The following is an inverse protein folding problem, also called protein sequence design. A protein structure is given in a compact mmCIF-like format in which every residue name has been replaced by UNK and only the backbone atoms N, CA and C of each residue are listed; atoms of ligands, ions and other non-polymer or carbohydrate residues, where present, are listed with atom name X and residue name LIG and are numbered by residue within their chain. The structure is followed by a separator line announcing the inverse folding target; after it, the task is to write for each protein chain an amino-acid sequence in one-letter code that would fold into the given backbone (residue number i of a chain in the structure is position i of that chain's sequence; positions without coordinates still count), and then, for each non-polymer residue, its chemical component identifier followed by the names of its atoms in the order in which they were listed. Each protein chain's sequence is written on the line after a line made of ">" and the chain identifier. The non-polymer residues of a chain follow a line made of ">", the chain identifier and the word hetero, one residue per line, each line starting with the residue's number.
data_IF_395440739064
#
_entry.id   IF_395440739064
#
_cell.length_a   1.000
_cell.length_b   1.000
_cell.length_c   1.000
_cell.angle_alpha   90.00
_cell.angle_beta   90.00
_cell.angle_gamma   90.00
#
_symmetry.space_group_name_H-M   'P 1'
#
loop_
_entity.id
_entity.type
_entity.pdbx_description
1 polymer ?
#
# COMPACT_ATOMS: atom_id res chain seq x y z
N UNK A 1 -14.38 9.35 -2.34
CA UNK A 1 -14.46 7.90 -1.83
C UNK A 1 -15.12 7.78 -0.96
N UNK A 2 -15.47 8.23 0.83
CA UNK A 2 -15.71 8.03 1.67
C UNK A 2 -17.53 8.04 1.63
N UNK A 3 -18.35 8.75 0.48
CA UNK A 3 -19.38 8.42 0.17
C UNK A 3 -19.79 7.66 -0.59
N UNK A 4 -19.08 7.11 -1.74
CA UNK A 4 -19.19 6.10 -2.45
C UNK A 4 -19.15 4.59 -1.67
N UNK A 5 -18.11 4.65 -0.29
CA UNK A 5 -18.09 3.06 0.27
C UNK A 5 -19.20 3.47 1.21
N UNK A 6 -19.59 4.66 2.09
CA UNK A 6 -20.27 4.46 2.92
C UNK A 6 -21.62 4.16 1.91
N UNK A 7 -22.32 4.73 0.90
CA UNK A 7 -23.30 4.52 0.24
C UNK A 7 -23.43 2.82 -0.62
N UNK A 8 -22.30 2.31 -0.44
CA UNK A 8 -22.13 0.86 -1.00
C UNK A 8 -21.89 -0.25 0.28
N UNK A 9 -22.48 0.18 1.56
CA UNK A 9 -21.97 -0.29 3.16
C UNK A 9 -20.40 -0.92 2.91
N UNK A 10 -19.62 -0.62 2.20
CA UNK A 10 -18.06 -1.23 1.91
C UNK A 10 -17.41 -1.31 3.03
N UNK A 11 -17.50 -0.09 4.29
CA UNK A 11 -17.32 -0.13 5.75
C UNK A 11 -17.74 -0.63 6.46
N UNK A 12 -19.09 -0.58 6.68
CA UNK A 12 -19.64 -0.91 7.72
C UNK A 12 -20.12 -2.83 8.17
N UNK A 13 -20.55 -3.01 6.24
CA UNK A 13 -20.49 -4.39 5.89
C UNK A 13 -19.23 -5.37 5.64
N UNK A 14 -18.05 -4.96 6.13
CA UNK A 14 -16.94 -5.64 5.88
C UNK A 14 -16.36 -6.07 7.45
N UNK A 15 -15.38 -6.82 8.02
CA UNK A 15 -14.77 -6.73 9.17
C UNK A 15 -13.37 -6.24 8.28
N UNK A 16 -11.91 -5.87 8.98
CA UNK A 16 -10.95 -5.33 8.99
C UNK A 16 -10.32 -6.77 8.36
N UNK A 17 -10.34 -8.19 9.45
CA UNK A 17 -9.92 -9.39 8.40
C UNK A 17 -10.47 -9.21 7.13
N UNK A 18 -11.79 -9.21 7.03
CA UNK A 18 -12.69 -9.36 5.20
C UNK A 18 -11.68 -8.41 3.79
N UNK A 19 -11.12 -7.30 4.52
CA UNK A 19 -10.02 -6.34 4.13
C UNK A 19 -9.08 -6.35 3.55
N UNK A 20 -8.97 -7.28 4.86
CA UNK A 20 -7.02 -7.88 5.15
C UNK A 20 -7.03 -8.94 3.39
N UNK A 21 -8.13 -9.91 3.52
CA UNK A 21 -8.24 -10.89 2.85
C UNK A 21 -8.19 -10.05 1.19
N UNK A 22 -9.33 -9.57 1.10
CA UNK A 22 -9.12 -8.74 -0.07
C UNK A 22 -7.81 -8.01 -0.87
N UNK A 23 -7.32 -7.10 0.22
CA UNK A 23 -5.70 -6.89 -0.11
C UNK A 23 -5.07 -7.69 -0.14
N UNK A 24 -5.25 -9.24 -0.05
CA UNK A 24 -4.02 -10.18 -0.40
C UNK A 24 -4.53 -10.13 -1.79
N UNK A 25 -5.85 -10.32 -2.10
CA UNK A 25 -6.18 -10.61 -3.44
C UNK A 25 -5.55 -9.54 -4.55
N UNK A 26 -5.74 -8.43 -4.34
CA UNK A 26 -5.17 -6.78 -4.91
C UNK A 26 -3.75 -7.10 -5.24
N UNK A 27 -2.92 -7.84 -4.12
CA UNK A 27 -1.09 -7.98 -4.51
C UNK A 27 -1.12 -9.13 -5.38
N UNK A 28 -2.21 -10.01 -5.24
CA UNK A 28 -2.01 -11.26 -6.38
C UNK A 28 -1.81 -10.76 -7.51
N UNK A 29 -3.58 -9.94 -7.88
CA UNK A 29 -3.91 -9.26 -9.09
C UNK A 29 -2.38 -8.09 -9.87
N UNK A 30 -2.16 -7.68 -9.18
CA UNK A 30 -0.01 -6.50 -8.89
C UNK A 30 0.60 -7.65 -9.42
N UNK A 31 1.09 -8.84 -8.55
CA UNK A 31 1.92 -9.69 -8.87
C UNK A 31 1.70 -10.38 -10.85
N UNK A 32 0.46 -10.87 -11.23
CA UNK A 32 0.29 -11.22 -11.98
C UNK A 32 0.52 -10.14 -12.87
N UNK A 33 0.15 -8.97 -13.32
CA UNK A 33 -0.19 -8.02 -14.07
C UNK A 33 1.52 -7.04 -14.21
N UNK A 34 2.10 -7.65 -13.04
CA UNK A 34 4.00 -7.02 -13.18
C UNK A 34 4.81 -8.66 -13.83
N UNK A 35 4.25 -9.83 -13.44
CA UNK A 35 4.74 -11.01 -13.96
C UNK A 35 4.42 -10.95 -15.93
N UNK A 36 3.52 -10.47 -16.21
CA UNK A 36 3.01 -10.14 -18.07
C UNK A 36 3.23 -9.38 -18.29
N UNK A 37 4.24 -8.26 -17.96
CA UNK A 37 4.35 -6.67 -18.13
C UNK A 37 3.39 -6.13 -18.51
N UNK A 38 1.82 -6.30 -18.14
CA UNK A 38 0.97 -5.68 -17.92
C UNK A 38 0.99 -3.99 -17.52
N UNK A 39 0.30 -3.20 -17.50
CA UNK A 39 0.27 -1.62 -16.87
C UNK A 39 -0.05 -1.99 -15.57
N UNK A 40 0.72 -1.65 -14.29
CA UNK A 40 -0.58 -2.12 -12.86
C UNK A 40 -0.83 -0.69 -12.45
N UNK A 41 -1.61 0.07 -13.36
CA UNK A 41 -2.24 1.40 -12.72
C UNK A 41 -3.69 0.72 -11.99
N UNK A 42 -4.55 0.01 -12.15
CA UNK A 42 -5.21 -0.72 -11.99
C UNK A 42 -5.60 -1.32 -10.59
N UNK A 43 -4.65 -2.39 -10.33
CA UNK A 43 -3.94 -2.96 -9.78
C UNK A 43 -3.35 -2.74 -8.38
N UNK A 44 -2.88 -1.29 -8.62
CA UNK A 44 -2.68 -0.34 -7.71
C UNK A 44 -3.06 0.50 -6.94
N UNK A 45 -4.32 0.75 -7.81
CA UNK A 45 -5.41 1.56 -7.50
C UNK A 45 -6.73 0.69 -6.40
N UNK A 46 -6.91 -0.76 -7.39
CA UNK A 46 -7.25 -1.62 -6.27
C UNK A 46 -6.74 -1.69 -4.92
N UNK A 47 -5.36 -2.08 -4.69
CA UNK A 47 -4.64 -2.06 -3.45
C UNK A 47 -4.86 -0.67 -2.33
N UNK A 48 -4.95 0.45 -3.01
CA UNK A 48 -5.55 1.75 -2.56
C UNK A 48 -6.43 2.17 -1.92
N UNK A 49 -7.32 1.40 -2.55
CA UNK A 49 -9.13 1.37 -2.17
C UNK A 49 -9.37 0.65 -1.22
N UNK A 50 -8.66 -0.43 -0.92
CA UNK A 50 -8.58 -1.23 0.23
C UNK A 50 -8.13 -1.13 1.13
N UNK A 51 -6.85 -0.59 0.76
CA UNK A 51 -6.06 0.22 1.85
C UNK A 51 -6.69 1.37 2.76
N UNK A 52 -7.57 1.98 2.24
CA UNK A 52 -8.12 3.32 2.36
C UNK A 52 -9.25 2.99 3.34
N UNK A 53 -10.08 1.91 2.84
CA UNK A 53 -11.31 1.08 3.76
C UNK A 53 -10.82 0.99 5.02
N UNK A 54 -9.50 -0.01 5.16
CA UNK A 54 -8.94 -0.52 6.30
C UNK A 54 -8.54 0.80 7.50
N UNK A 55 -7.88 1.58 6.41
CA UNK A 55 -8.02 2.83 7.32
C UNK A 55 -9.29 3.39 7.94
N UNK A 56 -10.06 3.48 7.45
CA UNK A 56 -11.32 4.09 7.58
C UNK A 56 -12.28 3.66 8.65
N UNK A 57 -12.21 2.28 8.47
CA UNK A 57 -12.61 1.25 9.22
C UNK A 57 -11.89 1.59 11.30
N UNK A 58 -10.45 2.11 11.54
CA UNK A 58 -9.38 2.03 12.22
C UNK A 58 -10.04 3.62 12.43
N UNK A 59 -10.53 4.78 11.78
CA UNK A 59 -10.78 6.08 11.93
C UNK A 59 -9.26 6.78 11.75
N UNK A 60 -8.88 6.06 10.99
CA UNK A 60 -7.85 6.80 10.04
C UNK A 60 -7.56 7.64 8.85
N UNK A 61 -6.77 8.26 8.20
CA UNK A 61 -7.21 8.62 6.70
C UNK A 61 -5.62 8.04 5.82
N UNK A 62 -6.07 7.70 4.98
CA UNK A 62 -4.72 6.90 4.15
C UNK A 62 -3.08 7.76 4.09
N UNK A 63 -3.86 9.26 4.04
CA UNK A 63 -2.66 10.28 4.05
C UNK A 63 -2.17 10.49 5.44
N UNK A 64 -2.28 9.87 6.48
CA UNK A 64 -2.16 10.08 7.92
C UNK A 64 -1.10 8.76 7.97
N UNK A 65 -1.59 7.83 7.29
CA UNK A 65 -0.53 6.54 7.34
C UNK A 65 0.67 6.89 6.69
N UNK A 66 0.36 7.22 5.28
CA UNK A 66 1.54 7.68 4.30
C UNK A 66 2.43 8.64 4.82
N UNK A 67 1.89 9.83 5.66
CA UNK A 67 2.56 10.58 6.40
C UNK A 67 3.69 10.26 7.67
N UNK A 68 3.16 9.34 8.40
CA UNK A 68 3.89 8.48 9.50
C UNK A 68 4.98 7.20 8.81
N UNK A 69 4.70 7.00 7.92
CA UNK A 69 5.71 6.31 6.97
C UNK A 69 6.71 6.60 6.75
N UNK A 70 6.53 7.86 6.18
CA UNK A 70 7.37 9.04 5.75
C UNK A 70 8.50 9.48 6.60
N UNK A 71 7.52 9.59 7.22
CA UNK A 71 8.42 10.76 8.38
C UNK A 71 9.44 9.79 9.17
N UNK A 72 9.34 8.60 9.44
CA UNK A 72 10.71 7.26 9.78
C UNK A 72 11.06 6.96 8.71
N UNK A 73 11.21 7.40 7.41
CA UNK A 73 11.94 6.81 6.57
C UNK A 73 12.68 8.27 5.61
N UNK A 74 12.28 9.18 5.82
CA UNK A 74 12.87 10.56 5.33
C UNK A 74 14.17 10.58 5.34
N UNK A 75 14.75 10.41 6.60
CA UNK A 75 16.00 10.45 7.09
C UNK A 75 16.86 9.66 6.69
N UNK A 76 16.60 8.30 6.00
CA UNK A 76 17.30 6.92 5.88
C UNK A 76 18.46 8.08 4.36
N UNK A 77 19.60 7.66 4.29
CA UNK A 77 20.35 8.04 3.46
C UNK A 77 21.21 6.13 2.86
N UNK A 78 20.92 6.27 0.91
CA UNK A 78 21.17 5.18 0.62
C UNK A 78 20.51 5.14 -0.84
N UNK A 79 21.12 3.94 -1.27
CA UNK A 79 20.47 3.79 -2.98
C UNK A 79 19.77 1.95 -2.92
N UNK A 80 18.90 2.28 -3.97
CA UNK A 80 18.72 0.65 -4.45
C UNK A 80 19.88 0.13 -5.26
N UNK A 81 20.35 -0.79 -4.76
CA UNK A 81 21.20 -1.60 -5.57
C UNK A 81 20.83 -3.13 -6.09
N UNK A 82 20.67 -3.34 -7.29
CA UNK A 82 19.84 -4.92 -7.44
C UNK A 82 18.51 -5.52 -6.50
N UNK A 83 17.62 -4.35 -6.71
CA UNK A 83 15.95 -4.69 -5.61
C UNK A 83 16.50 -4.47 -4.47
N UNK A 84 17.71 -4.26 -3.50
CA UNK A 84 17.98 -3.75 -1.87
C UNK A 84 18.17 -2.80 -2.04
N UNK A 85 17.64 -1.68 -0.81
CA UNK A 85 18.11 -0.73 -0.15
C UNK A 85 19.48 -1.01 0.84
N UNK A 86 20.27 -0.18 -0.10
CA UNK A 86 21.93 -0.33 0.58
C UNK A 86 22.20 0.66 1.40
N UNK A 87 22.24 1.03 2.57
CA UNK A 87 22.63 2.21 3.49
C UNK A 87 24.44 2.91 3.48
N UNK A 88 23.84 4.43 3.03
CA UNK A 88 25.23 4.63 2.48
C UNK A 88 26.29 4.60 3.52
N UNK A 89 26.32 4.35 4.82
CA UNK A 89 27.45 4.10 5.09
C UNK A 89 27.91 2.30 4.57
N UNK A 90 27.30 1.53 4.23
CA UNK A 90 28.01 0.23 3.71
C UNK A 90 28.39 0.30 2.43
N UNK A 91 27.99 1.53 1.78
CA UNK A 91 28.72 1.66 0.62
C UNK A 91 30.06 2.12 0.52
N UNK A 92 30.64 2.95 1.78
CA UNK A 92 32.06 3.49 2.30
C UNK A 92 33.25 2.25 2.97
N UNK A 93 32.50 1.65 2.45
CA UNK A 93 33.35 0.14 3.50
C UNK A 93 33.75 -0.86 1.90
N UNK A 94 33.71 -0.56 0.49
CA UNK A 94 34.01 -1.36 -0.25
C UNK A 94 35.05 -0.25 -1.18
#
# INVERSE_FOLDING_TARGET
>A
MTYWAKDRNLIEGSTPKDQCLKLIQEVGELSDSLCKGNSPIDDIGDCMVVLTLIAEQHNLTISSCLAHAYNDIKARKGMMIDGVFVKESDLINK
#
